data_IF_032931801027
#
_entry.id   IF_032931801027
#
_cell.length_a   1.000
_cell.length_b   1.000
_cell.length_c   1.000
_cell.angle_alpha   90.00
_cell.angle_beta   90.00
_cell.angle_gamma   90.00
#
_symmetry.space_group_name_H-M   'P 1'
#
loop_
_entity.id
_entity.type
_entity.pdbx_description
1 polymer ?
#
# COMPACT_ATOMS: atom_id res chain seq x y z
N UNK A 1 64.47 11.86 18.77
CA UNK A 1 63.78 12.59 18.57
C UNK A 1 62.47 11.79 18.09
N UNK A 2 61.08 12.26 19.26
CA UNK A 2 60.06 10.90 18.99
C UNK A 2 59.17 11.96 19.05
N UNK A 3 58.40 12.37 16.62
CA UNK A 3 57.47 13.03 16.43
C UNK A 3 56.04 12.15 17.23
N UNK A 4 55.58 12.85 18.42
CA UNK A 4 53.94 12.08 18.29
C UNK A 4 53.23 12.28 17.05
N UNK A 5 52.96 10.80 16.98
CA UNK A 5 51.75 10.45 15.57
C UNK A 5 50.81 11.31 15.75
N UNK A 6 50.85 12.37 14.42
CA UNK A 6 49.41 12.99 14.33
C UNK A 6 48.37 12.48 13.80
N UNK A 7 48.31 11.00 13.56
CA UNK A 7 47.74 10.02 13.54
C UNK A 7 46.57 10.05 14.55
N UNK A 8 46.59 10.22 15.89
CA UNK A 8 45.76 9.71 16.66
C UNK A 8 44.58 11.11 16.85
N UNK A 9 44.79 12.00 16.49
CA UNK A 9 44.29 13.08 16.75
C UNK A 9 42.85 13.59 15.82
N UNK A 10 42.88 13.05 14.89
CA UNK A 10 41.80 13.39 13.57
C UNK A 10 40.78 12.84 13.90
N UNK A 11 40.78 10.90 14.42
CA UNK A 11 39.66 9.88 14.41
C UNK A 11 38.38 10.83 15.71
N UNK A 12 39.19 11.22 16.59
CA UNK A 12 37.85 11.30 17.70
C UNK A 12 37.00 13.00 16.81
N UNK A 13 37.57 14.00 16.50
CA UNK A 13 37.24 14.48 15.97
C UNK A 13 35.59 14.57 14.77
N UNK A 14 36.19 13.47 14.27
CA UNK A 14 35.13 12.84 12.79
C UNK A 14 33.97 12.11 13.45
N UNK A 15 34.10 11.25 14.64
CA UNK A 15 32.62 10.71 15.74
C UNK A 15 32.08 12.10 15.76
N UNK A 16 32.23 12.88 16.53
CA UNK A 16 31.93 14.09 17.29
C UNK A 16 30.91 14.88 15.95
N UNK A 17 31.17 14.92 14.80
CA UNK A 17 30.73 15.48 13.85
C UNK A 17 29.48 14.86 13.48
N UNK A 18 29.72 13.49 13.26
CA UNK A 18 28.56 12.44 12.78
C UNK A 18 27.24 12.32 13.81
N UNK A 19 27.28 12.88 15.12
CA UNK A 19 26.65 12.75 16.07
C UNK A 19 25.78 14.39 16.42
N UNK A 20 26.30 15.25 15.76
CA UNK A 20 25.78 16.60 16.02
C UNK A 20 24.51 16.66 14.75
N UNK A 21 24.49 15.75 14.00
CA UNK A 21 23.22 16.12 13.01
C UNK A 21 22.53 15.35 13.16
N UNK A 22 22.25 14.61 13.78
CA UNK A 22 21.29 13.36 14.21
C UNK A 22 20.24 14.57 15.05
N UNK A 23 20.71 15.21 15.53
CA UNK A 23 19.54 15.47 16.95
C UNK A 23 18.98 16.86 16.18
N UNK A 24 18.89 17.63 15.02
CA UNK A 24 18.38 18.78 14.71
C UNK A 24 16.70 18.88 14.10
N UNK A 25 15.90 17.58 13.64
CA UNK A 25 15.04 17.57 12.88
C UNK A 25 14.23 16.47 13.50
N UNK A 26 13.26 17.37 14.20
CA UNK A 26 11.67 16.69 14.39
C UNK A 26 10.45 17.36 14.82
N UNK A 27 9.70 17.39 13.26
CA UNK A 27 8.52 18.15 13.41
C UNK A 27 7.59 17.24 12.64
N UNK A 28 6.30 16.67 13.64
CA UNK A 28 5.26 16.03 13.23
C UNK A 28 3.67 16.04 12.43
N UNK A 29 3.90 15.59 11.53
CA UNK A 29 1.90 15.86 11.36
C UNK A 29 0.69 14.87 11.36
N UNK A 30 0.00 15.57 11.60
CA UNK A 30 -1.20 14.38 11.97
C UNK A 30 -2.28 14.10 10.68
N UNK A 31 -2.36 12.79 10.59
CA UNK A 31 -3.52 12.23 9.70
C UNK A 31 -4.89 12.71 9.58
N UNK A 32 -5.42 12.96 9.19
CA UNK A 32 -7.50 13.75 8.96
C UNK A 32 -8.12 12.44 9.28
N UNK A 33 -9.25 13.19 10.16
CA UNK A 33 -10.45 11.79 11.14
C UNK A 33 -11.24 11.72 9.69
N UNK A 34 -11.94 10.61 10.67
CA UNK A 34 -12.83 9.76 9.94
C UNK A 34 -14.10 10.79 9.60
N UNK A 35 -14.90 10.90 8.22
CA UNK A 35 -15.95 12.20 8.50
C UNK A 35 -17.42 11.37 8.73
N UNK A 36 -18.38 11.36 9.76
CA UNK A 36 -19.49 11.57 10.22
C UNK A 36 -20.63 12.83 9.24
N UNK A 37 -20.99 12.16 8.86
CA UNK A 37 -21.58 13.18 8.06
C UNK A 37 -23.64 13.33 8.43
N UNK A 38 -23.76 14.25 8.51
CA UNK A 38 -25.04 14.74 9.64
C UNK A 38 -26.22 14.74 8.41
N UNK A 39 -27.22 14.23 9.19
CA UNK A 39 -28.88 14.32 8.05
C UNK A 39 -28.88 15.58 7.25
N UNK A 40 -28.37 16.66 7.92
CA UNK A 40 -28.57 18.03 6.71
C UNK A 40 -27.95 18.07 6.37
N UNK A 41 -27.08 17.42 4.90
CA UNK A 41 -26.65 17.52 4.31
C UNK A 41 -27.17 17.17 2.88
N UNK A 42 -28.45 16.26 3.08
CA UNK A 42 -29.39 16.35 2.01
C UNK A 42 -30.18 16.53 1.29
N UNK A 43 -29.71 18.24 1.50
CA UNK A 43 -30.45 19.56 0.44
C UNK A 43 -29.77 19.99 -0.20
N UNK A 44 -27.90 19.70 0.10
CA UNK A 44 -27.29 20.69 -0.85
C UNK A 44 -27.07 19.89 -1.88
N UNK A 45 -27.58 20.98 -2.86
CA UNK A 45 -26.46 20.14 -4.46
C UNK A 45 -25.48 19.17 -4.73
N UNK A 46 -25.59 18.61 -5.27
CA UNK A 46 -24.56 17.92 -5.41
C UNK A 46 -23.40 18.35 -6.80
N UNK A 47 -22.71 19.40 -6.71
CA UNK A 47 -21.65 19.63 -7.47
C UNK A 47 -20.37 18.99 -7.34
N UNK A 48 -19.70 18.02 -8.47
CA UNK A 48 -18.89 17.42 -8.14
C UNK A 48 -18.37 17.56 -9.64
N UNK A 49 -16.69 17.75 -10.06
CA UNK A 49 -15.87 17.13 -11.09
C UNK A 49 -15.40 15.64 -10.98
N UNK A 50 -15.71 14.80 -10.54
CA UNK A 50 -15.41 13.36 -10.41
C UNK A 50 -16.60 12.08 -10.55
N UNK A 51 -16.13 11.14 -11.31
CA UNK A 51 -16.92 10.09 -11.36
C UNK A 51 -17.54 10.32 -13.13
N UNK A 52 -18.14 9.15 -13.44
CA UNK A 52 -18.63 9.53 -15.07
C UNK A 52 -20.23 9.15 -15.03
N UNK A 53 -21.01 10.68 -15.38
CA UNK A 53 -22.74 10.36 -15.52
C UNK A 53 -22.65 9.89 -17.00
N UNK A 54 -23.60 8.87 -17.34
CA UNK A 54 -24.04 8.72 -17.91
C UNK A 54 -25.41 8.76 -18.47
N UNK A 55 -26.00 9.45 -19.34
CA UNK A 55 -27.47 9.61 -19.19
C UNK A 55 -28.41 9.15 -20.15
N UNK A 56 -29.09 7.79 -20.61
CA UNK A 56 -29.44 7.63 -21.85
C UNK A 56 -28.45 7.52 -23.25
N UNK A 57 -27.14 6.73 -22.62
CA UNK A 57 -26.14 6.67 -23.80
C UNK A 57 -25.38 7.88 -24.22
N UNK A 58 -25.30 9.06 -23.58
CA UNK A 58 -24.71 10.01 -23.50
C UNK A 58 -23.64 10.28 -22.49
N UNK A 59 -22.61 10.51 -22.62
CA UNK A 59 -21.31 10.55 -21.75
C UNK A 59 -21.70 12.44 -20.84
N UNK A 60 -22.54 12.92 -19.96
CA UNK A 60 -22.10 14.58 -19.36
C UNK A 60 -21.12 14.14 -19.01
N UNK A 61 -20.57 15.39 -19.66
CA UNK A 61 -19.24 16.43 -18.97
C UNK A 61 -18.99 17.22 -17.43
N UNK A 62 -18.37 16.85 -16.93
CA UNK A 62 -18.50 17.66 -15.57
C UNK A 62 -18.18 19.42 -16.48
N UNK A 63 -18.27 19.84 -14.87
CA UNK A 63 -18.77 20.00 -13.78
C UNK A 63 -20.30 19.34 -13.46
N UNK A 64 -20.71 18.89 -12.90
CA UNK A 64 -21.82 18.34 -12.63
C UNK A 64 -22.65 19.12 -11.43
N UNK A 65 -23.73 19.55 -11.64
CA UNK A 65 -24.76 20.07 -10.48
C UNK A 65 -25.78 19.18 -10.39
N UNK A 66 -26.44 18.46 -9.83
CA UNK A 66 -27.01 17.97 -9.27
C UNK A 66 -28.20 18.17 -8.51
N UNK A 67 -29.05 18.59 -8.29
CA UNK A 67 -30.50 19.16 -7.93
C UNK A 67 -31.42 18.43 -7.49
N UNK A 68 -31.90 18.52 -6.45
CA UNK A 68 -33.07 17.70 -6.39
C UNK A 68 -34.34 18.28 -5.84
N UNK A 69 -35.69 18.47 -6.19
CA UNK A 69 -36.66 19.42 -6.03
C UNK A 69 -37.76 18.16 -4.98
N UNK A 70 -37.28 17.35 -3.94
CA UNK A 70 -38.48 16.20 -3.17
C UNK A 70 -39.65 16.44 -3.45
N UNK A 71 -40.09 17.70 -3.24
CA UNK A 71 -42.07 18.13 -3.56
C UNK A 71 -42.17 17.68 -4.55
N UNK A 72 -41.67 17.54 -5.88
CA UNK A 72 -41.84 17.15 -7.34
C UNK A 72 -41.14 16.23 -7.87
N UNK A 73 -40.73 15.37 -7.03
CA UNK A 73 -40.34 14.15 -7.19
C UNK A 73 -39.10 14.08 -8.93
N UNK A 74 -38.65 15.36 -8.68
CA UNK A 74 -37.57 15.96 -10.11
C UNK A 74 -36.58 15.84 -9.65
N UNK A 75 -35.52 15.23 -10.37
CA UNK A 75 -33.77 15.47 -10.04
C UNK A 75 -33.77 16.14 -11.53
N UNK A 76 -32.66 17.19 -11.34
CA UNK A 76 -32.29 18.39 -12.14
C UNK A 76 -30.46 18.07 -12.28
N UNK A 77 -30.48 17.30 -13.35
CA UNK A 77 -28.95 17.07 -13.91
C UNK A 77 -28.49 18.32 -15.01
N UNK A 78 -27.82 19.30 -14.26
CA UNK A 78 -26.88 20.16 -15.72
C UNK A 78 -28.15 20.74 -16.00
N UNK A 79 -28.84 21.02 -15.38
CA UNK A 79 -30.37 21.96 -15.70
C UNK A 79 -31.49 21.41 -16.63
N UNK A 80 -31.14 20.01 -16.91
CA UNK A 80 -32.58 19.82 -17.49
C UNK A 80 -32.82 18.41 -16.16
N UNK A 81 -34.22 18.33 -16.45
CA UNK A 81 -35.16 18.07 -15.76
C UNK A 81 -35.51 16.49 -16.14
N UNK A 82 -35.14 15.67 -14.73
CA UNK A 82 -35.20 13.83 -14.92
C UNK A 82 -36.65 13.76 -14.05
N UNK A 83 -37.73 13.40 -13.85
CA UNK A 83 -38.53 13.01 -13.06
C UNK A 83 -38.00 11.11 -12.46
N UNK A 84 -38.62 11.12 -11.11
CA UNK A 84 -37.85 9.71 -10.65
C UNK A 84 -38.22 9.13 -11.12
N UNK A 85 -39.85 8.84 -11.64
CA UNK A 85 -40.15 7.59 -12.30
C UNK A 85 -39.61 7.34 -13.80
N UNK A 86 -38.79 8.29 -14.27
CA UNK A 86 -37.90 8.11 -15.92
C UNK A 86 -37.19 6.77 -15.75
N UNK A 87 -36.79 6.14 -14.17
CA UNK A 87 -35.73 5.17 -13.74
C UNK A 87 -36.69 3.98 -12.88
N UNK A 88 -35.93 2.97 -13.20
CA UNK A 88 -36.20 1.83 -12.24
C UNK A 88 -35.38 1.49 -10.97
N UNK A 89 -36.47 2.56 -9.91
CA UNK A 89 -35.76 2.53 -8.77
C UNK A 89 -36.17 1.39 -8.13
N UNK A 90 -37.08 0.36 -8.12
CA UNK A 90 -37.53 -0.68 -7.91
C UNK A 90 -36.47 -1.17 -6.61
N UNK A 91 -35.10 -1.70 -7.62
CA UNK A 91 -33.67 -2.12 -6.72
C UNK A 91 -33.46 -1.16 -5.78
N UNK A 92 -33.48 0.12 -5.89
CA UNK A 92 -32.95 0.94 -4.40
C UNK A 92 -34.11 1.07 -3.43
N UNK A 93 -35.21 1.26 -3.18
CA UNK A 93 -36.45 0.97 -2.26
C UNK A 93 -35.76 -0.47 -1.74
N UNK A 94 -35.90 -1.32 -2.23
CA UNK A 94 -35.57 -2.96 -1.74
C UNK A 94 -34.21 -2.83 -0.90
N UNK A 95 -33.41 -2.17 -1.32
CA UNK A 95 -31.97 -1.85 -0.77
C UNK A 95 -32.00 -1.09 0.68
N UNK A 96 -32.56 -0.01 0.45
CA UNK A 96 -33.08 1.06 2.35
C UNK A 96 -34.02 0.23 2.84
N UNK A 97 -34.81 -0.37 2.51
CA UNK A 97 -35.51 -1.32 3.29
C UNK A 97 -35.11 -2.42 4.01
N UNK A 98 -33.93 -2.46 3.37
CA UNK A 98 -33.00 -3.84 3.97
C UNK A 98 -32.23 -3.03 5.15
N UNK A 99 -31.52 -2.01 4.59
CA UNK A 99 -30.87 -1.28 5.42
C UNK A 99 -31.61 -0.89 6.69
N UNK A 100 -33.01 -0.56 6.73
CA UNK A 100 -33.24 -0.51 7.65
C UNK A 100 -33.88 -0.78 8.83
N UNK A 101 -34.24 -2.34 7.88
CA UNK A 101 -34.81 -3.66 9.10
C UNK A 101 -33.08 -4.14 9.62
N UNK A 102 -32.07 -3.79 8.99
CA UNK A 102 -31.06 -4.78 10.05
C UNK A 102 -30.26 -4.12 10.69
N UNK A 103 -30.72 -2.40 11.01
CA UNK A 103 -30.19 -1.31 11.70
C UNK A 103 -30.79 -1.74 13.19
N UNK A 104 -31.79 -1.97 13.11
CA UNK A 104 -32.32 -1.86 14.74
C UNK A 104 -32.39 -3.18 15.03
N UNK A 105 -31.99 -4.83 14.45
CA UNK A 105 -32.10 -5.94 15.22
C UNK A 105 -30.49 -6.01 15.90
N UNK A 106 -29.79 -5.02 15.83
CA UNK A 106 -27.92 -5.83 16.14
C UNK A 106 -27.92 -4.89 17.93
N UNK A 107 -29.02 -4.19 18.39
CA UNK A 107 -28.85 -3.98 19.56
C UNK A 107 -29.57 -4.57 20.53
N UNK A 108 -30.05 -5.78 20.32
CA UNK A 108 -30.50 -6.57 21.39
C UNK A 108 -29.51 -7.85 21.36
N UNK A 109 -28.06 -7.14 22.72
CA UNK A 109 -28.54 -7.33 23.85
C UNK A 109 -28.84 -8.56 24.26
N UNK A 110 -27.56 -9.57 24.28
CA UNK A 110 -27.79 -10.68 24.74
C UNK A 110 -28.26 -10.58 26.65
N UNK A 111 -29.33 -10.22 26.59
CA UNK A 111 -29.84 -10.20 27.68
C UNK A 111 -31.04 -11.26 27.99
N UNK A 112 -30.56 -12.44 29.25
CA UNK A 112 -31.70 -13.01 29.57
C UNK A 112 -32.42 -12.63 29.92
N UNK A 113 -34.01 -12.70 29.84
CA UNK A 113 -35.15 -13.17 30.87
C UNK A 113 -36.05 -13.24 30.20
N UNK A 114 -36.88 -14.56 29.62
CA UNK A 114 -38.31 -15.22 30.37
C UNK A 114 -38.87 -13.78 31.24
N UNK A 115 -40.36 -13.84 30.34
CA UNK A 115 -41.75 -13.48 30.65
C UNK A 115 -42.14 -12.53 30.08
N UNK A 116 -43.34 -12.57 29.33
CA UNK A 116 -44.46 -12.14 28.98
C UNK A 116 -44.17 -11.07 28.46
N UNK A 117 -45.61 -10.17 27.96
CA UNK A 117 -45.94 -9.20 27.75
C UNK A 117 -45.94 -9.53 25.60
N UNK A 118 -46.98 -10.28 25.34
CA UNK A 118 -47.78 -10.76 24.40
C UNK A 118 -49.09 -9.59 24.70
N UNK A 119 -48.94 -8.30 23.62
CA UNK A 119 -50.42 -7.47 24.01
C UNK A 119 -49.56 -5.89 23.26
N UNK A 120 -49.71 -5.63 21.98
CA UNK A 120 -49.82 -4.10 21.67
C UNK A 120 -49.39 -4.36 20.13
N UNK A 121 -48.98 -4.84 19.46
CA UNK A 121 -47.70 -4.99 18.51
C UNK A 121 -49.06 -4.14 17.06
N UNK A 122 -49.99 -3.56 17.29
CA UNK A 122 -51.11 -3.64 16.25
C UNK A 122 -51.47 -2.15 15.54
N UNK A 123 -50.56 -0.92 15.92
CA UNK A 123 -50.25 0.36 16.08
C UNK A 123 -49.46 0.58 14.75
N UNK A 124 -48.55 0.08 14.27
CA UNK A 124 -47.44 0.65 13.20
C UNK A 124 -48.01 1.03 11.56
N UNK A 125 -49.34 0.66 11.58
CA UNK A 125 -49.52 0.31 10.20
C UNK A 125 -50.25 1.69 9.31
N UNK A 126 -50.53 2.83 10.32
CA UNK A 126 -50.51 3.60 9.70
C UNK A 126 -50.16 5.01 9.27
N UNK A 127 -48.87 5.22 9.00
CA UNK A 127 -48.10 5.67 8.68
C UNK A 127 -46.82 5.27 7.46
N UNK A 128 -47.95 4.32 6.26
CA UNK A 128 -47.38 4.49 5.35
C UNK A 128 -47.53 5.56 4.41
N UNK A 129 -46.23 6.11 4.71
CA UNK A 129 -45.59 7.78 4.06
C UNK A 129 -45.73 7.11 2.32
N UNK A 130 -46.83 8.05 1.79
CA UNK A 130 -46.72 8.23 0.22
C UNK A 130 -45.60 7.47 -0.28
N UNK A 131 -45.58 6.43 -1.28
CA UNK A 131 -44.39 5.49 -1.45
C UNK A 131 -43.27 6.16 -2.58
N UNK A 132 -43.95 7.22 -3.35
CA UNK A 132 -42.85 8.10 -4.20
C UNK A 132 -41.95 8.81 -3.58
N UNK A 133 -41.93 9.82 -2.58
CA UNK A 133 -40.85 10.64 -2.27
C UNK A 133 -40.01 9.65 -1.60
N UNK A 134 -40.34 8.50 -1.04
CA UNK A 134 -38.93 8.21 -0.56
C UNK A 134 -37.71 7.18 -1.36
N UNK A 135 -37.96 7.32 -3.14
CA UNK A 135 -37.67 6.88 -4.16
C UNK A 135 -35.99 7.97 -4.74
N UNK A 136 -36.89 9.11 -5.07
CA UNK A 136 -36.09 10.26 -5.35
C UNK A 136 -34.72 11.19 -4.23
N UNK A 137 -35.59 10.37 -2.89
CA UNK A 137 -34.23 10.53 -1.79
C UNK A 137 -33.15 9.83 -1.89
N UNK A 138 -33.36 8.22 -2.16
CA UNK A 138 -32.42 7.39 -1.82
C UNK A 138 -31.92 7.40 -3.55
N UNK A 139 -32.47 7.82 -4.08
CA UNK A 139 -31.68 7.54 -5.93
C UNK A 139 -30.72 9.32 -5.97
N UNK A 140 -31.30 10.17 -5.12
CA UNK A 140 -30.00 11.53 -4.77
C UNK A 140 -28.91 11.19 -3.92
N UNK A 141 -28.95 10.35 -3.00
CA UNK A 141 -28.22 9.75 -1.64
C UNK A 141 -27.22 9.20 -2.67
N UNK A 142 -27.33 8.25 -3.63
CA UNK A 142 -26.87 7.30 -4.61
C UNK A 142 -25.70 8.25 -5.28
N UNK A 143 -26.66 9.28 -6.16
CA UNK A 143 -26.12 10.23 -7.24
C UNK A 143 -24.85 11.21 -6.29
N UNK A 144 -24.62 10.62 -5.03
CA UNK A 144 -23.43 11.24 -4.24
C UNK A 144 -22.21 10.84 -4.23
N UNK A 145 -22.67 9.71 -4.79
CA UNK A 145 -21.29 8.60 -4.79
C UNK A 145 -20.49 8.76 -6.05
N UNK A 146 -21.08 10.09 -7.03
CA UNK A 146 -20.26 10.62 -8.33
C UNK A 146 -19.04 11.16 -7.61
N UNK A 147 -18.98 11.80 -6.59
CA UNK A 147 -18.01 12.39 -5.26
C UNK A 147 -16.98 11.52 -5.01
N UNK A 148 -16.91 10.07 -4.75
CA UNK A 148 -16.75 8.89 -4.70
C UNK A 148 -15.56 8.61 -6.04
N UNK A 149 -15.79 9.42 -7.09
CA UNK A 149 -15.48 8.98 -8.26
C UNK A 149 -16.11 7.40 -9.54
N UNK A 150 -17.19 7.36 -8.64
CA UNK A 150 -18.12 5.99 -9.13
C UNK A 150 -18.49 6.33 -10.94
N UNK A 151 -19.21 5.39 -11.90
CA UNK A 151 -19.74 5.53 -12.89
C UNK A 151 -21.68 5.34 -12.49
N UNK A 152 -22.12 6.63 -12.85
CA UNK A 152 -23.19 6.12 -12.81
C UNK A 152 -23.53 5.97 -14.57
N UNK A 153 -24.88 4.92 -14.68
CA UNK A 153 -25.71 4.97 -15.62
C UNK A 153 -27.00 4.95 -15.51
N UNK A 154 -28.00 5.99 -16.30
CA UNK A 154 -28.93 6.38 -16.04
C UNK A 154 -29.71 6.10 -17.34
N UNK A 155 -30.79 5.21 -16.99
CA UNK A 155 -31.31 4.59 -18.48
C UNK A 155 -32.74 5.15 -18.14
N UNK A 156 -33.71 5.44 -19.65
CA UNK A 156 -34.80 5.66 -19.23
C UNK A 156 -35.56 3.92 -19.44
N UNK A 157 -36.24 4.05 -18.40
CA UNK A 157 -37.52 2.68 -17.82
C UNK A 157 -36.56 1.66 -17.12
N UNK A 158 -35.30 1.92 -16.71
CA UNK A 158 -34.28 0.86 -16.39
C UNK A 158 -33.55 1.26 -14.86
N UNK A 159 -33.26 -0.08 -14.60
CA UNK A 159 -32.69 0.73 -13.38
C UNK A 159 -31.51 1.25 -13.48
N UNK A 160 -30.44 2.34 -12.50
CA UNK A 160 -29.62 2.92 -12.49
C UNK A 160 -28.31 1.78 -12.07
N UNK A 161 -27.37 1.98 -12.68
CA UNK A 161 -26.40 1.29 -12.71
C UNK A 161 -25.17 2.14 -12.28
N UNK A 162 -24.69 1.63 -10.96
CA UNK A 162 -23.74 2.39 -9.98
C UNK A 162 -22.11 1.39 -9.90
N UNK A 163 -20.83 1.55 -10.63
CA UNK A 163 -19.91 1.41 -10.91
C UNK A 163 -18.36 1.81 -9.65
N UNK A 164 -18.60 1.41 -8.39
CA UNK A 164 -17.77 2.14 -7.79
C UNK A 164 -16.63 1.76 -8.50
N UNK A 165 -15.23 2.50 -7.89
CA UNK A 165 -13.77 2.47 -8.77
C UNK A 165 -13.25 1.34 -7.64
N UNK A 166 -13.86 0.25 -8.53
CA UNK A 166 -13.02 -1.22 -8.81
C UNK A 166 -12.38 -1.85 -10.21
N UNK A 167 -11.83 -2.58 -10.30
CA UNK A 167 -11.53 -3.46 -11.38
C UNK A 167 -12.82 -3.88 -12.57
N UNK A 168 -14.02 -3.53 -12.31
CA UNK A 168 -15.11 -3.50 -13.04
C UNK A 168 -15.49 -1.75 -13.37
N UNK A 169 -14.72 -0.78 -12.82
CA UNK A 169 -15.13 0.75 -13.47
C UNK A 169 -13.76 0.96 -14.57
N UNK A 170 -13.23 -0.14 -14.61
CA UNK A 170 -11.88 0.41 -15.19
C UNK A 170 -12.22 -1.02 -16.12
N UNK A 171 -12.51 -1.71 -16.09
CA UNK A 171 -13.63 -2.91 -17.49
C UNK A 171 -14.39 -1.95 -18.44
N UNK A 172 -14.72 -1.22 -17.76
CA UNK A 172 -16.07 -0.45 -18.81
C UNK A 172 -15.36 0.74 -19.20
N UNK A 173 -14.61 1.39 -18.99
CA UNK A 173 -14.06 2.82 -19.37
C UNK A 173 -13.12 2.28 -20.29
N UNK A 174 -12.25 0.93 -20.17
CA UNK A 174 -11.16 0.15 -21.30
C UNK A 174 -12.30 -0.28 -22.26
N UNK A 175 -13.25 -0.95 -21.60
CA UNK A 175 -13.86 -1.50 -23.51
C UNK A 175 -15.10 -0.45 -23.81
N UNK A 176 -15.53 0.92 -23.34
CA UNK A 176 -15.94 2.23 -24.04
C UNK A 176 -14.88 2.94 -24.99
N UNK A 177 -13.68 2.73 -24.13
CA UNK A 177 -12.71 3.73 -24.89
C UNK A 177 -12.13 2.34 -26.72
N UNK A 178 -12.31 1.33 -26.09
CA UNK A 178 -12.05 0.64 -27.10
C UNK A 178 -13.11 0.58 -28.10
N UNK A 179 -14.61 1.01 -28.08
CA UNK A 179 -15.37 0.77 -29.06
C UNK A 179 -14.92 1.83 -30.09
N UNK A 180 -14.25 3.08 -29.75
CA UNK A 180 -14.16 4.14 -30.82
C UNK A 180 -12.58 3.85 -31.97
N UNK A 181 -11.93 2.27 -31.04
CA UNK A 181 -10.59 1.96 -32.25
C UNK A 181 -11.08 1.31 -33.00
N UNK A 182 -12.51 0.37 -33.62
CA UNK A 182 -13.57 -0.20 -33.60
C UNK A 182 -13.33 -2.32 -33.22
N UNK A 183 -11.87 -2.23 -31.95
CA UNK A 183 -12.16 -3.43 -31.87
C UNK A 183 -12.99 -3.41 -30.24
N UNK A 184 -13.74 -4.89 -30.78
CA UNK A 184 -14.65 -5.47 -30.06
C UNK A 184 -13.70 -6.20 -29.58
N UNK A 185 -12.81 -6.74 -28.20
CA UNK A 185 -12.47 -7.93 -27.86
C UNK A 185 -13.56 -8.44 -27.24
N UNK A 186 -13.60 -9.36 -26.59
CA UNK A 186 -14.57 -10.05 -25.79
C UNK A 186 -15.51 -9.44 -24.77
N UNK A 187 -16.36 -8.55 -24.81
CA UNK A 187 -16.99 -7.71 -23.68
C UNK A 187 -16.91 -9.08 -22.35
N UNK A 188 -15.99 -8.40 -21.56
CA UNK A 188 -15.91 -8.89 -20.12
C UNK A 188 -17.22 -8.76 -19.50
N UNK A 189 -18.13 -9.09 -18.99
CA UNK A 189 -19.32 -8.25 -18.46
C UNK A 189 -18.44 -8.57 -16.88
N UNK A 190 -18.57 -7.09 -15.56
CA UNK A 190 -18.15 -7.59 -14.77
C UNK A 190 -19.14 -8.48 -13.55
N UNK A 191 -18.20 -8.94 -12.76
CA UNK A 191 -19.16 -9.86 -11.66
C UNK A 191 -20.27 -8.79 -10.68
N UNK A 192 -19.89 -7.18 -10.35
CA UNK A 192 -21.10 -7.04 -10.11
C UNK A 192 -22.54 -6.58 -10.46
N UNK A 193 -22.53 -6.67 -11.82
CA UNK A 193 -23.37 -6.89 -12.60
C UNK A 193 -24.30 -8.04 -12.41
N UNK A 194 -24.95 -8.19 -11.47
CA UNK A 194 -25.27 -9.09 -10.72
C UNK A 194 -26.83 -9.46 -11.92
N UNK A 195 -27.29 -8.32 -12.42
CA UNK A 195 -28.83 -8.94 -12.62
C UNK A 195 -28.89 -9.15 -13.46
N UNK A 196 -30.38 -9.62 -14.43
CA UNK A 196 -30.35 -9.39 -15.59
C UNK A 196 -30.25 -7.93 -16.21
N UNK A 197 -31.06 -7.30 -15.58
CA UNK A 197 -31.26 -6.10 -16.22
C UNK A 197 -30.26 -4.87 -15.88
N UNK A 198 -29.55 -5.23 -15.38
CA UNK A 198 -28.20 -4.35 -15.38
C UNK A 198 -26.96 -4.63 -16.29
N UNK A 199 -27.76 -6.42 -16.77
CA UNK A 199 -26.61 -6.67 -17.81
C UNK A 199 -27.33 -6.23 -19.28
N UNK A 200 -28.20 -6.07 -19.00
CA UNK A 200 -29.10 -5.45 -20.54
C UNK A 200 -28.74 -3.54 -20.73
N UNK A 201 -28.79 -2.81 -19.48
CA UNK A 201 -27.94 -1.29 -19.47
C UNK A 201 -26.69 -1.57 -19.99
N UNK A 202 -25.72 -2.17 -19.18
CA UNK A 202 -24.38 -2.78 -19.55
C UNK A 202 -24.13 -2.66 -20.90
N UNK A 203 -24.93 -4.19 -21.62
CA UNK A 203 -24.68 -4.28 -23.03
C UNK A 203 -24.83 -3.20 -23.72
N UNK A 204 -26.03 -2.66 -23.36
CA UNK A 204 -26.85 -1.51 -24.78
C UNK A 204 -25.72 -0.27 -24.04
N UNK A 205 -25.26 -0.14 -22.59
CA UNK A 205 -24.21 0.92 -23.21
C UNK A 205 -23.28 0.71 -24.02
N UNK A 206 -22.76 -0.34 -23.65
CA UNK A 206 -20.95 -0.62 -24.80
C UNK A 206 -21.87 -0.60 -26.21
N UNK A 207 -22.44 -1.13 -26.75
CA UNK A 207 -22.72 -1.36 -27.65
C UNK A 207 -23.66 -0.20 -28.48
N UNK A 208 -23.87 1.30 -28.03
CA UNK A 208 -24.15 1.77 -28.57
C UNK A 208 -23.57 3.35 -28.41
N UNK A 209 -22.62 3.50 -27.46
CA UNK A 209 -22.32 4.11 -26.95
C UNK A 209 -21.29 5.26 -27.69
N UNK A 210 -21.13 6.29 -28.28
CA UNK A 210 -20.31 7.17 -29.90
C UNK A 210 -19.32 7.87 -28.44
N UNK A 211 -18.16 7.67 -28.33
CA UNK A 211 -17.69 8.36 -27.48
C UNK A 211 -17.38 9.85 -27.84
N UNK A 212 -16.98 10.87 -27.26
CA UNK A 212 -17.17 12.11 -27.14
C UNK A 212 -15.40 12.11 -26.88
N UNK A 213 -14.83 13.39 -27.30
CA UNK A 213 -13.38 13.85 -27.37
C UNK A 213 -13.29 14.21 -26.03
N UNK A 214 -14.29 14.44 -25.21
CA UNK A 214 -14.32 15.08 -23.91
C UNK A 214 -14.20 13.62 -23.01
N UNK A 215 -15.12 12.78 -23.42
CA UNK A 215 -15.00 11.29 -22.52
C UNK A 215 -13.12 10.41 -22.78
N UNK A 216 -13.30 10.65 -24.17
CA UNK A 216 -11.94 9.53 -24.21
C UNK A 216 -10.28 10.45 -23.77
N UNK A 217 -10.39 11.64 -24.04
CA UNK A 217 -9.27 12.34 -23.05
C UNK A 217 -9.19 12.03 -21.96
N UNK A 218 -10.47 12.26 -20.63
CA UNK A 218 -10.73 11.87 -19.45
C UNK A 218 -10.36 10.61 -19.30
N UNK A 219 -11.63 9.48 -19.40
CA UNK A 219 -11.48 7.81 -20.01
C UNK A 219 -9.75 7.35 -19.65
N UNK A 220 -9.16 8.17 -21.20
CA UNK A 220 -7.74 7.57 -21.31
C UNK A 220 -6.64 7.86 -19.78
N UNK A 221 -6.75 9.46 -19.52
CA UNK A 221 -5.87 9.29 -18.22
C UNK A 221 -6.10 8.83 -17.34
N UNK A 222 -7.93 8.38 -17.08
CA UNK A 222 -7.97 7.60 -15.74
C UNK A 222 -7.31 6.22 -15.96
N UNK A 223 -7.74 5.47 -16.87
CA UNK A 223 -7.26 3.84 -17.57
C UNK A 223 -5.58 4.55 -17.53
N UNK A 224 -4.86 5.08 -17.88
CA UNK A 224 -2.92 5.36 -17.82
C UNK A 224 -2.60 4.95 -16.28
N UNK A 225 -3.60 6.01 -15.10
CA UNK A 225 -3.54 5.79 -14.16
C UNK A 225 -3.64 5.07 -13.35
N UNK A 226 -4.35 4.04 -13.68
CA UNK A 226 -4.71 2.95 -12.95
C UNK A 226 -3.85 1.72 -13.48
N UNK A 227 -3.66 1.73 -15.09
CA UNK A 227 -2.52 0.68 -15.52
C UNK A 227 -1.34 1.20 -14.70
N UNK A 228 -0.60 2.54 -14.80
CA UNK A 228 0.15 2.61 -13.55
C UNK A 228 0.20 2.45 -12.21
N UNK A 229 -1.02 2.14 -12.01
CA UNK A 229 -1.07 1.67 -10.47
C UNK A 229 -1.04 0.25 -10.02
N UNK A 230 -1.53 -0.43 -11.17
CA UNK A 230 -1.96 -2.22 -11.30
C UNK A 230 -0.14 -2.65 -11.25
N UNK A 231 0.53 -2.31 -12.66
CA UNK A 231 1.70 -2.35 -12.87
C UNK A 231 2.75 -2.36 -11.26
N UNK A 232 1.73 -1.11 -10.75
CA UNK A 232 3.28 -1.13 -9.62
C UNK A 232 2.92 -2.28 -8.40
N UNK A 233 1.57 -2.33 -8.18
CA UNK A 233 1.28 -3.84 -7.47
C UNK A 233 1.59 -5.13 -7.97
N UNK A 234 1.63 -5.54 -9.13
CA UNK A 234 2.29 -6.22 -9.65
C UNK A 234 3.58 -6.74 -9.22
N UNK A 235 4.30 -5.49 -9.68
CA UNK A 235 5.67 -5.56 -9.85
C UNK A 235 6.21 -5.77 -7.97
N UNK A 236 5.44 -5.03 -7.21
CA UNK A 236 5.41 -5.34 -5.84
C UNK A 236 5.43 -6.92 -5.61
N UNK A 237 4.03 -7.53 -5.60
CA UNK A 237 3.58 -8.98 -5.97
C UNK A 237 5.22 -9.76 -6.78
N UNK A 238 5.48 -9.43 -7.54
CA UNK A 238 6.36 -10.08 -7.79
C UNK A 238 7.55 -9.93 -7.71
N UNK A 239 8.08 -9.11 -6.73
CA UNK A 239 9.33 -8.65 -6.21
C UNK A 239 8.64 -9.82 -4.53
N UNK A 240 7.52 -9.82 -3.91
CA UNK A 240 7.34 -10.50 -2.78
C UNK A 240 7.75 -11.96 -2.99
N UNK A 241 6.96 -12.69 -4.12
CA UNK A 241 7.51 -13.71 -4.61
C UNK A 241 9.00 -14.20 -4.95
N UNK A 242 10.21 -13.07 -5.72
CA UNK A 242 11.00 -13.24 -5.59
C UNK A 242 11.54 -13.54 -4.34
N UNK A 243 11.53 -12.73 -3.78
CA UNK A 243 12.51 -12.30 -1.96
C UNK A 243 11.62 -13.89 -1.15
N UNK A 244 10.36 -14.56 -1.37
CA UNK A 244 10.22 -15.86 -0.84
C UNK A 244 11.18 -16.85 -1.27
N UNK A 245 11.56 -17.16 -2.28
CA UNK A 245 11.65 -18.23 -3.46
C UNK A 245 13.31 -17.79 -2.94
N UNK A 246 14.29 -16.66 -2.39
CA UNK A 246 15.94 -16.49 -1.91
C UNK A 246 15.67 -16.62 -0.69
N UNK A 247 14.26 -16.19 0.06
CA UNK A 247 14.79 -16.65 1.29
C UNK A 247 15.32 -17.93 2.12
N UNK A 248 14.48 -18.70 1.45
CA UNK A 248 15.07 -20.33 1.76
C UNK A 248 16.56 -20.26 1.72
N UNK A 249 17.15 -20.60 0.66
CA UNK A 249 18.67 -20.75 0.26
C UNK A 249 19.25 -19.32 1.14
N UNK A 250 19.00 -18.45 0.94
CA UNK A 250 19.85 -17.09 2.11
C UNK A 250 19.85 -17.99 3.88
N UNK A 251 18.97 -17.89 3.77
CA UNK A 251 18.99 -18.39 5.53
C UNK A 251 19.78 -19.60 5.78
N UNK A 252 19.64 -20.65 4.67
CA UNK A 252 20.46 -21.70 5.29
C UNK A 252 22.03 -21.10 4.95
N UNK A 253 22.10 -20.64 4.00
CA UNK A 253 23.48 -20.01 3.52
C UNK A 253 24.53 -19.35 4.32
N UNK A 254 23.75 -18.62 5.39
CA UNK A 254 23.58 -17.53 6.41
C UNK A 254 23.74 -18.38 7.37
N UNK A 255 23.29 -19.84 7.72
CA UNK A 255 23.37 -20.40 8.86
C UNK A 255 24.69 -21.33 8.70
N UNK A 256 25.14 -21.93 7.72
CA UNK A 256 26.25 -22.31 7.32
C UNK A 256 27.53 -21.36 7.85
N UNK A 257 27.70 -20.09 6.96
CA UNK A 257 28.26 -18.94 7.14
C UNK A 257 28.39 -18.83 8.72
N UNK A 258 27.39 -18.99 9.31
CA UNK A 258 27.64 -18.22 11.33
C UNK A 258 28.57 -19.82 11.78
N UNK A 259 28.08 -20.63 11.78
CA UNK A 259 28.97 -21.90 12.11
C UNK A 259 30.04 -21.71 11.75
N UNK A 260 30.44 -21.87 10.33
CA UNK A 260 32.08 -21.36 10.00
C UNK A 260 32.96 -20.46 10.50
N UNK A 261 32.26 -18.92 10.49
CA UNK A 261 32.51 -18.03 11.60
C UNK A 261 33.19 -18.50 12.93
N UNK A 262 31.96 -18.65 13.58
CA UNK A 262 32.65 -19.07 14.83
C UNK A 262 33.29 -19.86 15.56
N UNK A 263 33.44 -21.23 14.24
CA UNK A 263 34.69 -21.86 13.89
C UNK A 263 36.18 -21.19 13.45
N UNK A 264 36.27 -20.54 12.77
CA UNK A 264 37.04 -19.56 12.49
C UNK A 264 37.32 -18.66 13.72
N UNK A 265 36.87 -18.04 14.44
CA UNK A 265 36.83 -17.15 15.61
C UNK A 265 37.57 -17.62 16.88
N UNK A 266 36.98 -19.10 17.10
CA UNK A 266 37.39 -19.56 18.29
C UNK A 266 38.64 -20.43 17.59
N UNK A 267 39.48 -21.04 16.81
CA UNK A 267 40.55 -21.47 16.35
C UNK A 267 41.88 -20.28 16.20
N UNK A 268 41.22 -19.29 15.69
CA UNK A 268 42.17 -17.84 15.52
C UNK A 268 42.54 -16.87 16.65
N UNK A 269 41.36 -17.57 17.81
CA UNK A 269 41.55 -16.32 19.11
C UNK A 269 42.72 -15.92 19.55
N UNK A 270 43.63 -16.82 19.79
CA UNK A 270 45.05 -16.84 20.75
C UNK A 270 45.94 -15.93 19.57
N UNK A 271 46.38 -16.82 18.50
CA UNK A 271 47.25 -15.93 17.78
C UNK A 271 46.70 -14.19 16.93
N UNK A 272 45.13 -14.12 16.92
CA UNK A 272 44.95 -12.66 16.86
C UNK A 272 44.78 -12.05 17.95
N UNK A 273 44.97 -12.19 19.27
CA UNK A 273 45.33 -11.11 20.59
C UNK A 273 46.87 -11.39 20.90
N UNK A 274 48.06 -12.16 20.88
CA UNK A 274 49.21 -12.80 20.80
C UNK A 274 49.88 -12.04 20.31
N UNK A 275 51.26 -11.34 20.58
CA UNK A 275 52.87 -11.16 19.82
C UNK A 275 52.84 -12.46 19.46
N UNK A 276 53.39 -12.31 17.94
CA UNK A 276 53.66 -13.32 17.22
C UNK A 276 55.48 -13.14 17.00
N UNK A 277 56.36 -13.28 17.12
CA UNK A 277 58.11 -13.51 17.08
C UNK A 277 58.27 -14.35 16.10
N UNK A 278 57.66 -15.18 15.96
CA UNK A 278 58.00 -16.36 14.44
C UNK A 278 57.42 -15.94 13.25
N UNK A 279 58.40 -15.53 12.45
CA UNK A 279 58.24 -15.04 10.76
C UNK A 279 56.72 -16.32 10.05
N UNK A 280 57.04 -17.24 10.20
CA UNK A 280 55.91 -18.63 10.00
C UNK A 280 54.56 -18.41 10.31
N UNK A 281 54.48 -18.38 11.75
CA UNK A 281 53.39 -17.63 12.08
C UNK A 281 52.62 -16.09 12.31
N UNK A 282 53.46 -15.23 11.63
CA UNK A 282 52.84 -14.17 10.74
C UNK A 282 52.32 -14.23 9.73
N UNK A 283 52.79 -15.14 8.80
CA UNK A 283 52.25 -15.42 7.28
C UNK A 283 50.41 -16.47 8.01
N UNK A 284 50.35 -16.87 8.90
CA UNK A 284 49.17 -17.98 8.93
C UNK A 284 48.24 -16.23 9.28
N UNK A 285 48.37 -15.85 10.06
CA UNK A 285 47.83 -14.85 11.18
C UNK A 285 47.57 -14.27 9.88
N UNK A 286 48.08 -13.77 8.89
CA UNK A 286 47.90 -12.85 7.53
C UNK A 286 46.64 -13.13 6.83
N UNK A 287 46.56 -14.68 6.88
CA UNK A 287 45.70 -15.37 5.82
C UNK A 287 44.40 -16.14 6.75
N UNK A 288 44.68 -15.86 7.69
CA UNK A 288 43.04 -15.90 8.60
C UNK A 288 42.46 -14.65 9.06
N UNK A 289 43.64 -13.25 9.15
CA UNK A 289 42.82 -12.41 8.78
C UNK A 289 42.01 -11.88 7.85
N UNK A 290 42.72 -12.02 6.71
CA UNK A 290 42.33 -11.83 5.19
C UNK A 290 40.83 -12.83 5.19
N UNK A 291 40.73 -13.87 5.25
CA UNK A 291 39.84 -15.13 5.59
C UNK A 291 38.16 -14.65 6.60
N UNK A 292 38.88 -13.95 7.37
CA UNK A 292 38.06 -13.24 8.78
C UNK A 292 37.30 -12.07 8.02
N UNK A 293 37.67 -11.42 7.45
CA UNK A 293 37.77 -10.33 6.65
C UNK A 293 36.68 -10.71 5.21
N UNK A 294 37.04 -11.77 4.52
CA UNK A 294 35.71 -12.19 3.50
C UNK A 294 35.06 -12.64 4.37
N UNK A 295 34.44 -13.05 5.35
CA UNK A 295 33.29 -13.45 6.51
C UNK A 295 32.22 -12.33 6.27
N UNK A 296 32.90 -11.38 7.20
CA UNK A 296 32.87 -10.20 7.59
C UNK A 296 31.93 -9.79 6.26
N UNK A 297 32.38 -9.72 5.03
CA UNK A 297 31.97 -9.13 3.60
C UNK A 297 30.59 -9.92 3.21
N UNK A 298 30.73 -10.92 3.64
CA UNK A 298 29.76 -12.18 3.40
C UNK A 298 28.39 -11.68 4.01
N UNK A 299 28.98 -11.60 5.50
CA UNK A 299 27.89 -11.70 6.50
C UNK A 299 27.45 -10.13 6.44
N UNK A 300 28.12 -8.94 5.98
CA UNK A 300 27.59 -7.58 5.67
C UNK A 300 26.57 -7.29 4.31
N UNK A 301 26.79 -8.57 3.36
CA UNK A 301 26.07 -8.60 2.10
C UNK A 301 24.92 -9.17 2.48
N UNK A 302 24.47 -10.21 3.44
CA UNK A 302 23.20 -11.31 3.56
C UNK A 302 22.52 -10.29 4.53
N UNK A 303 23.44 -9.11 6.09
CA UNK A 303 22.72 -8.38 6.59
C UNK A 303 21.52 -6.76 4.79
N UNK A 304 22.28 -6.99 3.99
CA UNK A 304 22.14 -6.08 3.21
C UNK A 304 20.60 -6.50 2.48
N UNK A 305 20.67 -7.62 2.53
CA UNK A 305 19.59 -8.36 1.62
C UNK A 305 18.69 -8.35 2.46
N UNK A 306 18.85 -9.22 3.92
CA UNK A 306 17.44 -8.83 4.84
C UNK A 306 16.98 -7.60 5.48
N UNK A 307 17.84 -6.42 5.51
CA UNK A 307 17.55 -5.06 5.64
C UNK A 307 16.61 -4.90 4.29
N UNK A 308 16.82 -5.06 2.79
CA UNK A 308 15.93 -4.77 1.63
C UNK A 308 14.76 -5.55 1.97
N UNK A 309 15.19 -6.87 2.13
CA UNK A 309 13.54 -7.39 2.14
C UNK A 309 12.88 -7.35 2.98
N UNK A 310 13.26 -6.47 4.34
CA UNK A 310 12.59 -6.25 5.69
C UNK A 310 11.62 -4.85 5.19
N UNK A 311 12.48 -3.77 4.31
CA UNK A 311 12.00 -2.38 4.02
C UNK A 311 10.67 -2.76 3.18
N UNK A 312 10.58 -3.66 2.70
CA UNK A 312 9.99 -4.12 1.07
C UNK A 312 8.34 -4.61 1.17
N UNK A 313 8.78 -5.06 2.44
CA UNK A 313 7.51 -5.78 3.53
C UNK A 313 6.92 -4.68 4.05
N UNK A 314 7.44 -3.67 4.67
CA UNK A 314 6.77 -2.49 5.37
C UNK A 314 6.95 -2.91 6.97
N UNK A 315 7.73 -3.76 7.41
CA UNK A 315 7.73 -4.34 8.49
C UNK A 315 8.84 -3.55 9.33
N UNK A 316 9.68 -2.76 8.77
CA UNK A 316 10.20 -1.57 9.19
C UNK A 316 9.65 -0.62 9.28
N UNK A 317 9.03 -0.25 10.47
CA UNK A 317 9.23 1.90 10.32
C UNK A 317 9.90 2.06 11.28
N UNK A 318 10.71 2.89 10.34
CA UNK A 318 12.11 3.23 11.42
C UNK A 318 11.64 4.51 11.78
N UNK A 319 12.07 4.86 13.44
CA UNK A 319 11.88 5.41 14.20
C UNK A 319 12.66 6.70 13.71
N UNK A 320 13.92 6.71 13.21
CA UNK A 320 14.62 7.96 12.54
C UNK A 320 14.44 8.71 11.68
N UNK A 321 14.14 10.19 11.67
CA UNK A 321 13.89 10.79 10.08
C UNK A 321 14.52 10.79 9.19
N UNK A 322 15.96 10.46 9.90
CA UNK A 322 17.47 10.52 8.94
C UNK A 322 17.38 9.43 7.99
N UNK A 323 17.04 8.12 8.67
CA UNK A 323 16.73 6.63 8.31
C UNK A 323 15.49 6.79 7.37
N UNK A 324 14.56 7.27 7.71
CA UNK A 324 12.97 7.01 6.97
C UNK A 324 13.50 7.59 5.27
N UNK A 325 14.17 8.97 5.21
CA UNK A 325 14.32 9.44 4.28
C UNK A 325 15.82 8.82 3.28
N UNK A 326 16.66 7.51 3.96
CA UNK A 326 16.81 6.65 3.37
C UNK A 326 16.42 5.77 3.01
N UNK A 327 15.44 5.13 3.56
CA UNK A 327 14.61 4.26 3.29
C UNK A 327 13.88 4.16 2.50
N UNK A 328 13.37 5.32 2.08
CA UNK A 328 12.03 5.91 1.29
C UNK A 328 13.11 5.79 0.06
N UNK A 329 14.33 5.50 -0.81
CA UNK A 329 14.81 5.41 -1.66
C UNK A 329 15.99 4.10 -1.35
N UNK A 330 15.68 2.87 -1.78
CA UNK A 330 16.18 2.00 -1.49
C UNK A 330 17.18 1.67 -2.41
N UNK A 331 17.65 2.21 -3.16
CA UNK A 331 19.21 1.82 -3.58
C UNK A 331 20.02 3.05 -3.06
N UNK A 332 19.27 4.37 -2.25
CA UNK A 332 20.60 5.05 -1.64
C UNK A 332 21.06 4.52 -0.38
N UNK A 333 19.96 3.63 0.58
CA UNK A 333 20.72 2.78 1.27
C UNK A 333 21.57 1.47 0.84
N UNK A 334 21.27 0.86 -0.19
CA UNK A 334 22.40 0.19 -0.47
C UNK A 334 23.38 0.55 -1.09
N UNK A 335 23.76 2.20 -1.44
CA UNK A 335 24.85 2.74 -2.34
C UNK A 335 25.65 3.02 -0.57
N UNK A 336 24.96 2.89 0.12
CA UNK A 336 25.24 3.93 1.81
C UNK A 336 26.39 2.99 2.44
N UNK A 337 25.32 1.64 2.80
CA UNK A 337 25.94 0.31 3.19
C UNK A 337 26.66 -0.17 2.87
N UNK A 338 26.96 0.00 1.24
CA UNK A 338 28.07 -0.38 0.38
C UNK A 338 29.37 0.11 0.26
N UNK A 339 28.83 1.61 -0.11
CA UNK A 339 30.08 2.21 0.39
C UNK A 339 30.84 2.70 2.09
N UNK A 340 30.47 2.18 2.87
CA UNK A 340 30.84 2.44 3.95
C UNK A 340 31.35 0.90 4.61
N UNK A 341 30.60 -0.04 4.29
CA UNK A 341 31.57 -1.33 4.37
C UNK A 341 32.58 -1.57 3.67
N UNK A 342 32.58 -1.09 2.36
CA UNK A 342 33.99 -1.66 1.61
C UNK A 342 35.05 -0.23 2.26
N UNK A 343 34.90 0.92 2.51
CA UNK A 343 35.88 1.71 3.10
C UNK A 343 36.39 0.71 4.46
N UNK A 344 35.29 0.45 4.98
CA UNK A 344 35.72 -0.34 6.53
C UNK A 344 36.89 -1.39 6.31
N UNK A 345 36.10 -2.19 5.50
CA UNK A 345 37.31 -3.68 4.98
C UNK A 345 38.49 -2.91 4.19
N UNK A 346 38.32 -2.15 3.28
CA UNK A 346 39.40 -2.09 2.80
C UNK A 346 40.41 -1.53 3.52
N UNK A 347 40.44 -0.55 4.58
CA UNK A 347 41.20 -0.26 5.90
C UNK A 347 41.23 -1.28 6.72
N UNK A 348 40.94 -1.96 6.99
CA UNK A 348 41.41 -3.18 8.06
C UNK A 348 42.21 -4.13 7.38
N UNK A 349 41.77 -4.06 5.91
CA UNK A 349 42.49 -5.18 5.01
C UNK A 349 44.17 -4.04 4.77
N UNK A 350 43.85 -3.28 4.37
CA UNK A 350 45.21 -2.07 4.66
C UNK A 350 46.35 -2.53 6.02
N UNK A 351 45.35 -2.14 6.85
CA UNK A 351 46.03 -2.55 8.32
C UNK A 351 46.29 -3.60 9.18
N UNK A 352 46.46 -4.97 8.05
CA UNK A 352 45.92 -5.80 8.81
C UNK A 352 47.49 -6.63 9.03
N UNK A 353 48.54 -6.04 9.28
CA UNK A 353 49.84 -6.04 10.00
C UNK A 353 49.85 -5.65 11.25
N UNK A 354 48.90 -4.43 11.43
CA UNK A 354 49.17 -4.27 12.69
C UNK A 354 48.40 -4.68 13.98
N UNK A 355 49.04 -5.40 15.02
CA UNK A 355 48.22 -5.88 15.74
C UNK A 355 46.69 -5.27 16.37
N UNK A 356 46.71 -4.30 16.39
CA UNK A 356 45.23 -3.85 16.72
C UNK A 356 44.17 -3.69 15.73
N UNK A 357 44.80 -4.01 14.16
CA UNK A 357 43.87 -3.77 13.39
C UNK A 357 43.28 -5.41 13.03
N UNK A 358 43.71 -6.42 13.76
CA UNK A 358 43.89 -8.06 13.38
C UNK A 358 42.68 -7.94 14.29
N UNK A 359 42.82 -7.26 15.92
CA UNK A 359 41.69 -7.68 17.43
C UNK A 359 40.26 -6.84 16.86
N UNK A 360 40.31 -5.97 15.62
CA UNK A 360 39.78 -4.82 15.38
C UNK A 360 38.62 -5.82 14.32
N UNK A 361 39.77 -6.34 13.19
CA UNK A 361 38.67 -7.61 12.64
C UNK A 361 38.18 -8.60 13.44
N UNK A 362 38.55 -9.43 14.01
CA UNK A 362 37.98 -10.56 14.59
C UNK A 362 36.82 -10.07 15.71
N UNK A 363 36.82 -8.80 16.72
CA UNK A 363 35.68 -8.20 16.97
C UNK A 363 34.31 -7.67 16.16
N UNK A 364 34.84 -7.14 14.89
CA UNK A 364 33.75 -6.80 14.03
C UNK A 364 33.39 -8.12 13.93
N UNK A 365 33.70 -9.28 13.23
CA UNK A 365 33.68 -10.46 12.49
C UNK A 365 32.67 -11.63 13.38
N UNK A 366 32.85 -11.39 14.91
CA UNK A 366 31.90 -11.15 16.09
C UNK A 366 30.72 -10.79 16.34
N UNK A 367 30.76 -9.41 16.25
CA UNK A 367 29.58 -8.51 16.05
C UNK A 367 28.36 -8.90 15.18
N UNK A 368 28.93 -9.10 13.77
CA UNK A 368 28.07 -9.52 12.64
C UNK A 368 27.55 -10.79 12.84
N UNK A 369 28.26 -11.83 13.02
CA UNK A 369 28.17 -13.31 13.25
C UNK A 369 27.31 -13.63 14.22
N UNK A 370 27.02 -12.42 15.71
CA UNK A 370 25.34 -12.27 16.17
C UNK A 370 24.22 -11.46 15.89
N UNK A 371 24.69 -10.24 15.21
CA UNK A 371 23.40 -9.51 14.47
C UNK A 371 23.47 -10.38 13.20
N UNK A 372 23.69 -11.36 12.84
CA UNK A 372 23.32 -12.54 11.48
C UNK A 372 22.37 -13.45 12.11
N UNK A 373 23.44 -13.99 13.45
CA UNK A 373 22.38 -15.20 14.29
C UNK A 373 20.96 -14.59 15.01
N UNK A 374 21.03 -13.03 15.31
CA UNK A 374 19.66 -12.59 15.44
C UNK A 374 18.49 -12.26 14.40
N UNK A 375 19.24 -12.21 13.10
CA UNK A 375 18.25 -12.19 12.11
C UNK A 375 17.86 -13.22 11.89
N UNK A 376 18.47 -14.54 11.69
CA UNK A 376 18.34 -15.78 11.73
C UNK A 376 16.80 -15.98 12.08
N UNK A 377 17.13 -15.60 14.04
CA UNK A 377 15.93 -16.15 14.81
C UNK A 377 14.61 -15.23 14.34
N UNK A 378 15.10 -13.86 14.23
CA UNK A 378 14.09 -13.17 13.94
C UNK A 378 13.21 -13.63 12.77
N UNK A 379 14.21 -13.89 11.52
CA UNK A 379 13.01 -14.42 10.38
C UNK A 379 12.33 -15.90 10.61
N UNK A 380 12.72 -16.89 11.64
CA UNK A 380 12.29 -18.05 12.14
C UNK A 380 10.94 -17.57 12.77
N UNK A 381 10.47 -16.81 13.45
CA UNK A 381 9.64 -16.50 14.26
C UNK A 381 8.51 -16.12 13.49
N UNK A 382 8.94 -15.35 12.02
CA UNK A 382 8.27 -14.45 11.17
C UNK A 382 7.94 -15.10 10.05
N UNK A 383 8.26 -15.92 9.19
CA UNK A 383 8.49 -17.33 8.30
C UNK A 383 7.29 -17.95 8.44
#
# INVERSE_FOLDING_TARGET
MNLPSTRVIVFPRMIAAVMLTILAVTTLHAQPGRFSRTESDSRMPIETERGYLFVNGEYLQPPYKIEADFEKDLIRINGADYSADAFDLSGLVNLDSARRRGGEGGRRGMGFRDGGWDRGRERQAEFAEPSGSVSARTFFRELDTLRLNTIVVLQNERPPLFLSLSEESYALLSSLIATDSGFQDAMVIPDAVQSPAEREVWEQLVSQFVATPAFLQRAKLHVEKMDAEARQVDDFAAAIELSSRISYPLTTFALVLVVVAIGHLLIHAQPMFGGVDDPSGLENIKKATVLCLVIVGLMSGIDLIWTLIANQNGSMRELNPLGSKLIDNPAQLIMFKFVVTSISIGLLFWFREIPFARRATWWCCLVLTLLTARWLTFHSLFA
#
